data_IF_821160402092
#
_entry.id   IF_821160402092
#
_cell.length_a   1.000
_cell.length_b   1.000
_cell.length_c   1.000
_cell.angle_alpha   90.00
_cell.angle_beta   90.00
_cell.angle_gamma   90.00
#
_symmetry.space_group_name_H-M   'P 1'
#
loop_
_entity.id
_entity.type
_entity.pdbx_description
1 polymer ?
#
# COMPACT_ATOMS: atom_id res chain seq x y z
N UNK A 1 9.30 11.58 -26.03
CA UNK A 1 8.10 11.92 -26.27
C UNK A 1 6.74 10.83 -25.39
N UNK A 2 7.13 10.27 -24.92
CA UNK A 2 5.86 9.70 -23.82
C UNK A 2 5.90 10.58 -22.62
N UNK A 3 6.38 11.50 -22.02
CA UNK A 3 5.87 11.68 -20.70
C UNK A 3 5.38 12.93 -20.88
N UNK A 4 5.46 13.86 -21.45
CA UNK A 4 4.56 15.00 -20.93
C UNK A 4 2.85 14.20 -20.33
N UNK A 5 2.31 14.04 -21.07
CA UNK A 5 1.02 13.08 -21.39
C UNK A 5 1.13 12.22 -20.14
N UNK A 6 1.30 11.78 -19.45
CA UNK A 6 1.23 10.96 -18.32
C UNK A 6 0.93 11.21 -17.03
N UNK A 7 2.41 12.60 -16.64
CA UNK A 7 2.21 13.56 -16.28
C UNK A 7 1.38 14.00 -15.81
N UNK A 8 0.75 14.66 -17.21
CA UNK A 8 -0.17 15.64 -16.61
C UNK A 8 -1.71 14.86 -16.28
N UNK A 9 -1.55 13.01 -16.74
CA UNK A 9 -2.59 12.53 -16.36
C UNK A 9 -3.04 12.50 -14.48
N UNK A 10 -1.49 12.22 -14.58
CA UNK A 10 -1.19 11.71 -12.67
C UNK A 10 -1.39 12.76 -12.00
N UNK A 11 -1.25 14.30 -12.60
CA UNK A 11 -1.00 15.42 -11.78
C UNK A 11 -3.04 15.16 -11.42
N UNK A 12 -4.15 15.30 -12.53
CA UNK A 12 -5.34 15.67 -12.66
C UNK A 12 -5.71 14.41 -11.78
N UNK A 13 -5.11 13.07 -12.49
CA UNK A 13 -5.67 12.21 -11.10
C UNK A 13 -5.58 12.33 -9.62
N UNK A 14 -4.24 12.72 -9.19
CA UNK A 14 -3.72 13.58 -7.98
C UNK A 14 -4.55 14.78 -7.49
N UNK A 15 -5.13 15.55 -8.15
CA UNK A 15 -5.79 16.75 -7.87
C UNK A 15 -7.49 16.30 -7.41
N UNK A 16 -7.84 15.53 -8.86
CA UNK A 16 -9.38 14.41 -8.05
C UNK A 16 -9.10 13.50 -6.94
N UNK A 17 -8.08 13.17 -6.55
CA UNK A 17 -8.02 12.59 -5.28
C UNK A 17 -7.81 13.06 -4.43
N UNK A 18 -6.93 14.06 -3.93
CA UNK A 18 -6.85 14.91 -3.13
C UNK A 18 -7.86 15.84 -2.83
N UNK A 19 -8.72 16.40 -3.51
CA UNK A 19 -10.42 16.81 -3.40
C UNK A 19 -11.28 15.66 -2.97
N UNK A 20 -11.10 14.61 -3.32
CA UNK A 20 -12.12 13.69 -2.73
C UNK A 20 -12.44 13.16 -1.49
N UNK A 21 -10.70 12.80 -1.19
CA UNK A 21 -10.58 12.15 -0.25
C UNK A 21 -9.51 12.99 1.25
N UNK A 22 -9.15 14.25 0.76
CA UNK A 22 -8.38 15.02 1.81
C UNK A 22 -8.77 14.61 3.10
N UNK A 23 -10.13 15.35 2.96
CA UNK A 23 -10.82 15.18 4.27
C UNK A 23 -11.08 13.60 5.20
N UNK A 24 -10.87 12.95 4.58
CA UNK A 24 -10.54 11.27 5.46
C UNK A 24 -9.47 11.25 5.75
N UNK A 25 -8.66 11.79 4.43
CA UNK A 25 -7.18 10.68 4.79
C UNK A 25 -6.51 11.91 5.87
N UNK A 26 -7.40 13.22 5.63
CA UNK A 26 -6.27 14.26 7.37
C UNK A 26 -6.48 13.09 8.37
N UNK A 27 -6.92 13.11 8.93
CA UNK A 27 -7.45 11.78 10.45
C UNK A 27 -5.90 10.88 10.03
N UNK A 28 -5.96 10.34 9.39
CA UNK A 28 -4.68 9.35 8.86
C UNK A 28 -3.33 9.76 8.70
N UNK A 29 -3.36 11.31 8.36
CA UNK A 29 -2.10 11.71 7.84
C UNK A 29 -1.69 12.27 9.56
N UNK A 30 -2.24 12.64 10.17
CA UNK A 30 -2.22 13.38 11.59
C UNK A 30 -1.37 11.91 12.66
N UNK A 31 -2.24 10.91 12.29
CA UNK A 31 -1.28 9.93 12.96
C UNK A 31 0.07 9.33 12.09
N UNK A 32 -0.31 8.98 11.31
CA UNK A 32 1.27 9.29 10.39
C UNK A 32 2.46 9.73 10.59
N UNK A 33 2.06 10.99 11.21
CA UNK A 33 3.07 12.15 11.77
C UNK A 33 4.00 11.37 13.15
N UNK A 34 3.12 10.95 13.68
CA UNK A 34 3.95 10.44 14.80
C UNK A 34 5.08 9.33 14.48
N UNK A 35 6.24 9.45 15.12
CA UNK A 35 7.36 8.58 14.70
C UNK A 35 7.18 6.87 15.73
N UNK A 36 7.24 6.61 14.57
CA UNK A 36 7.11 4.55 15.48
C UNK A 36 6.64 3.81 14.13
N UNK A 37 7.06 2.91 14.31
CA UNK A 37 6.57 1.69 12.77
C UNK A 37 5.50 1.60 13.17
N UNK A 38 4.55 0.86 13.90
CA UNK A 38 3.89 0.33 14.30
C UNK A 38 2.24 1.52 13.98
N UNK A 39 2.83 2.72 14.70
CA UNK A 39 1.13 3.87 14.10
C UNK A 39 1.72 4.44 12.81
N UNK A 40 2.98 4.27 12.09
CA UNK A 40 2.93 4.49 10.51
C UNK A 40 1.62 3.14 9.73
N UNK A 41 2.16 2.37 10.24
CA UNK A 41 1.43 1.12 9.64
C UNK A 41 0.59 1.37 9.83
N UNK A 42 -0.25 0.89 10.73
CA UNK A 42 -1.44 1.51 11.28
C UNK A 42 -2.23 2.33 10.06
N UNK A 43 -1.78 3.91 10.34
CA UNK A 43 -1.96 4.60 9.39
C UNK A 43 -2.04 4.38 7.89
N UNK A 44 -1.05 4.00 7.17
CA UNK A 44 -0.88 2.91 5.96
C UNK A 44 -1.97 2.11 6.08
N UNK A 45 -2.24 1.60 6.77
CA UNK A 45 -3.21 0.55 6.43
C UNK A 45 -4.45 1.15 6.14
N UNK A 46 -4.96 2.14 6.81
CA UNK A 46 -6.29 2.98 6.51
C UNK A 46 -6.22 3.79 5.78
N UNK A 47 -5.00 4.49 5.05
CA UNK A 47 -4.59 5.07 3.68
C UNK A 47 -5.14 4.17 2.58
N UNK A 48 -4.74 2.80 2.65
CA UNK A 48 -5.13 1.90 1.36
C UNK A 48 -6.67 1.60 1.48
N UNK A 49 -6.84 1.47 2.66
CA UNK A 49 -8.82 1.36 2.81
C UNK A 49 -9.75 2.10 2.30
N UNK A 50 -9.48 3.29 2.97
CA UNK A 50 -9.98 4.58 2.85
C UNK A 50 -9.87 5.49 1.31
N UNK A 51 -8.61 5.20 1.00
CA UNK A 51 -7.95 5.87 -0.09
C UNK A 51 -8.09 4.95 -1.93
N UNK A 52 -7.64 4.19 -1.72
CA UNK A 52 -7.85 2.50 -2.82
C UNK A 52 -8.90 1.95 -2.74
N UNK A 53 -9.67 1.18 -1.75
CA UNK A 53 -10.47 0.57 -1.70
C UNK A 53 -11.90 0.88 -1.76
N UNK A 54 -12.12 2.22 -1.28
CA UNK A 54 -13.33 3.19 -0.96
C UNK A 54 -14.01 3.23 -3.05
N UNK A 55 -12.97 3.50 -4.12
CA UNK A 55 -12.82 3.91 -5.14
C UNK A 55 -13.45 2.07 -6.34
N UNK A 56 -12.58 1.19 -5.87
CA UNK A 56 -13.09 -0.01 -6.15
C UNK A 56 -14.47 -0.38 -5.76
N UNK A 57 -14.89 -0.26 -4.48
CA UNK A 57 -15.84 -0.72 -3.87
C UNK A 57 -16.99 0.54 -4.20
N UNK A 58 -16.98 1.17 -4.75
CA UNK A 58 -18.10 2.50 -5.75
C UNK A 58 -17.67 2.37 -7.43
N UNK A 59 -17.61 1.03 -7.30
CA UNK A 59 -17.25 1.07 -8.61
C UNK A 59 -16.96 2.05 -9.86
N UNK A 60 -16.34 3.32 -9.23
CA UNK A 60 -15.66 4.55 -9.42
C UNK A 60 -14.24 4.19 -10.25
N UNK A 61 -13.45 3.20 -10.46
CA UNK A 61 -12.73 2.35 -11.31
C UNK A 61 -12.86 2.77 -12.75
N UNK A 62 -14.60 1.93 -12.63
CA UNK A 62 -15.26 1.37 -14.35
C UNK A 62 -15.59 2.70 -14.51
N UNK A 63 -16.23 3.69 -13.84
CA UNK A 63 -16.06 5.16 -14.69
C UNK A 63 -15.19 6.00 -14.80
N UNK A 64 -13.76 5.64 -14.26
CA UNK A 64 -12.48 6.21 -14.46
C UNK A 64 -12.15 5.57 -15.89
N UNK A 65 -12.15 4.63 -16.20
CA UNK A 65 -12.19 3.50 -17.72
C UNK A 65 -12.79 4.72 -18.92
N UNK A 66 -13.83 5.27 -18.32
CA UNK A 66 -14.12 5.99 -19.53
C UNK A 66 -14.15 7.82 -19.73
N UNK A 67 -12.73 7.62 -18.69
CA UNK A 67 -11.55 8.81 -19.04
C UNK A 67 -10.40 7.81 -19.63
N UNK A 68 -9.67 9.00 -19.99
CA UNK A 68 -8.92 8.20 -21.43
C UNK A 68 -7.77 7.28 -19.93
N UNK A 69 -7.92 6.93 -18.91
CA UNK A 69 -7.14 6.30 -18.24
C UNK A 69 -7.20 4.37 -18.50
N UNK A 70 -6.48 3.85 -18.76
CA UNK A 70 -6.32 2.32 -18.57
C UNK A 70 -6.41 1.39 -17.13
N UNK A 71 -6.62 0.71 -17.29
CA UNK A 71 -6.89 -0.03 -15.88
C UNK A 71 -5.70 0.05 -15.66
N UNK A 72 -4.31 -0.41 -16.19
CA UNK A 72 -3.11 -0.51 -16.11
C UNK A 72 -2.40 1.01 -15.42
N UNK A 73 -3.16 1.99 -15.71
CA UNK A 73 -2.62 3.33 -15.50
C UNK A 73 -3.11 3.71 -13.96
N UNK A 74 -4.36 3.28 -13.84
CA UNK A 74 -5.45 3.56 -12.73
C UNK A 74 -4.45 3.08 -11.18
N UNK A 75 -3.77 1.10 -11.77
CA UNK A 75 -3.59 0.47 -10.59
C UNK A 75 -2.13 1.65 -9.96
N UNK A 76 -1.26 1.99 -11.16
CA UNK A 76 -0.01 2.73 -10.77
C UNK A 76 -0.49 4.00 -10.22
N UNK A 77 -1.20 5.13 -10.81
CA UNK A 77 -1.92 6.32 -10.28
C UNK A 77 -1.96 6.26 -9.09
N UNK A 78 -3.03 5.24 -8.54
CA UNK A 78 -3.56 4.86 -7.32
C UNK A 78 -2.55 4.92 -6.04
N UNK A 79 -1.49 3.58 -6.89
CA UNK A 79 0.15 3.67 -5.87
C UNK A 79 0.89 4.54 -5.58
N UNK A 80 0.79 5.60 -6.67
CA UNK A 80 1.74 6.63 -6.47
C UNK A 80 1.11 7.88 -5.63
N UNK A 81 -0.40 7.82 -5.51
CA UNK A 81 -1.05 9.01 -4.95
C UNK A 81 -0.89 8.30 -3.27
N UNK A 82 -0.54 7.13 -3.16
CA UNK A 82 -0.36 6.77 -1.77
C UNK A 82 1.31 6.68 -1.41
N UNK A 83 1.28 6.72 -2.28
CA UNK A 83 2.99 6.36 -1.85
C UNK A 83 3.72 8.03 -1.07
N UNK A 84 2.81 9.27 -2.32
CA UNK A 84 2.87 10.70 -2.31
C UNK A 84 2.36 10.79 -0.97
N UNK A 85 1.23 10.53 -0.46
CA UNK A 85 0.67 11.00 1.04
C UNK A 85 2.00 9.84 2.28
N UNK A 86 2.39 8.95 1.87
CA UNK A 86 3.37 8.35 2.76
C UNK A 86 4.83 9.03 3.13
N UNK A 87 5.26 9.91 1.64
CA UNK A 87 6.37 10.20 1.70
C UNK A 87 5.79 11.95 2.14
N UNK A 88 4.68 12.61 2.21
CA UNK A 88 4.60 13.92 2.37
C UNK A 88 4.45 13.68 4.31
N UNK A 89 3.83 12.64 4.74
CA UNK A 89 3.47 12.61 5.77
C UNK A 89 5.24 12.18 6.83
N UNK A 90 5.53 11.27 5.85
CA UNK A 90 6.89 11.00 6.40
C UNK A 90 7.45 12.67 6.52
N UNK A 91 8.23 13.27 5.61
CA UNK A 91 8.72 14.04 5.48
C UNK A 91 8.24 15.29 6.13
N UNK A 92 6.78 15.90 6.48
CA UNK A 92 6.06 16.92 7.74
C UNK A 92 6.28 15.97 8.76
N UNK A 93 6.24 14.92 9.18
CA UNK A 93 6.59 14.28 10.41
C UNK A 93 8.36 14.07 10.89
N UNK A 94 9.15 14.46 9.90
CA UNK A 94 10.64 14.55 10.07
C UNK A 94 11.12 15.41 11.54
N UNK A 95 10.43 16.17 11.77
CA UNK A 95 10.77 16.98 13.11
C UNK A 95 10.25 16.40 14.46
N UNK A 96 10.04 15.31 14.39
CA UNK A 96 9.42 14.56 15.46
C UNK A 96 10.17 12.99 15.98
N UNK A 97 10.96 12.40 15.21
CA UNK A 97 12.12 11.54 14.69
C UNK A 97 13.78 11.94 15.41
N UNK A 98 14.34 11.79 16.60
CA UNK A 98 15.39 11.32 17.62
C UNK A 98 16.46 11.24 16.33
N UNK A 99 16.57 10.79 15.13
CA UNK A 99 17.36 10.03 14.55
C UNK A 99 16.93 9.76 12.82
N UNK A 100 17.93 10.18 12.11
CA UNK A 100 17.83 9.99 10.51
C UNK A 100 18.09 8.54 10.34
N UNK A 101 18.61 7.65 11.23
CA UNK A 101 18.09 6.10 10.77
C UNK A 101 16.61 5.71 11.26
N UNK A 102 16.43 6.13 12.24
CA UNK A 102 15.03 5.40 12.56
C UNK A 102 13.66 6.31 11.75
N UNK A 103 14.41 7.24 10.79
CA UNK A 103 13.24 8.40 9.97
C UNK A 103 13.07 7.51 8.67
N UNK A 104 14.39 6.85 8.34
CA UNK A 104 14.42 5.40 6.81
C UNK A 104 14.40 5.24 7.12
N UNK A 105 14.36 3.74 8.27
CA UNK A 105 13.40 2.31 8.61
C UNK A 105 12.20 2.59 8.78
N UNK A 106 11.52 3.70 9.52
CA UNK A 106 10.05 3.75 9.09
C UNK A 106 9.69 3.94 7.79
N UNK A 107 10.13 4.45 7.46
CA UNK A 107 10.29 5.60 5.98
C UNK A 107 9.84 3.91 4.87
N UNK A 108 10.98 3.29 5.25
CA UNK A 108 10.96 1.93 3.95
C UNK A 108 9.88 1.18 4.69
N UNK A 109 9.89 0.87 5.61
CA UNK A 109 8.83 0.29 6.17
C UNK A 109 7.97 0.40 5.81
N UNK A 110 7.09 1.48 5.78
CA UNK A 110 5.29 1.87 5.34
C UNK A 110 5.71 2.02 4.02
N UNK A 111 6.65 1.79 3.78
CA UNK A 111 6.69 1.51 1.07
C UNK A 111 6.93 0.45 0.96
N UNK A 112 7.14 -0.56 1.97
CA UNK A 112 7.52 -2.59 1.84
C UNK A 112 5.67 -2.74 2.49
N UNK A 113 5.14 -1.88 3.42
CA UNK A 113 3.86 -2.41 3.86
C UNK A 113 2.83 -1.75 2.73
N UNK A 114 2.95 -1.00 2.61
CA UNK A 114 2.47 -0.23 1.63
C UNK A 114 2.14 -1.21 0.41
N UNK A 115 3.52 -1.41 -0.44
CA UNK A 115 3.16 -2.03 -1.54
C UNK A 115 2.62 -3.35 -1.79
N UNK A 116 3.00 -4.08 -0.71
CA UNK A 116 2.42 -5.62 -0.03
C UNK A 116 1.09 -5.79 0.09
N UNK A 117 0.45 -4.62 0.85
CA UNK A 117 -0.21 -5.17 0.98
C UNK A 117 -1.44 -4.33 -0.06
N UNK A 118 -1.45 -3.40 -0.90
CA UNK A 118 -1.63 -2.76 -1.91
C UNK A 118 -2.11 -4.22 -2.94
N UNK A 119 -0.80 -4.45 -3.40
CA UNK A 119 -0.39 -5.55 -4.22
C UNK A 119 -1.60 -7.17 -4.54
N UNK A 120 -1.09 -7.45 -2.27
CA UNK A 120 -2.45 -8.66 -1.94
C UNK A 120 -3.94 -8.26 -2.21
N UNK A 121 -4.20 -6.86 -1.67
CA UNK A 121 -5.69 -6.70 -1.82
C UNK A 121 -5.76 -6.89 -3.15
N UNK A 122 -5.21 -6.10 -4.44
CA UNK A 122 -5.57 -6.10 -5.22
C UNK A 122 -6.34 -7.69 -5.98
N UNK A 123 -4.92 -8.56 -5.80
CA UNK A 123 -4.92 -10.23 -5.86
C UNK A 123 -6.14 -10.58 -5.48
N UNK A 124 -6.60 -10.26 -4.43
CA UNK A 124 -7.92 -11.09 -3.78
C UNK A 124 -8.87 -10.05 -4.07
N UNK A 125 -9.14 -9.18 -4.38
CA UNK A 125 -10.28 -8.30 -5.05
C UNK A 125 -10.15 -9.51 -6.64
N UNK A 126 -9.55 -9.03 -7.38
CA UNK A 126 -9.68 -9.74 -9.16
C UNK A 126 -9.59 -11.21 -8.95
N UNK A 127 -8.75 -11.68 -8.16
CA UNK A 127 -9.45 -13.25 -8.45
C UNK A 127 -10.45 -14.17 -7.64
N UNK A 128 -10.57 -13.58 -6.36
CA UNK A 128 -11.30 -13.95 -5.66
C UNK A 128 -12.52 -13.55 -5.71
N UNK A 129 -12.99 -12.35 -6.04
CA UNK A 129 -14.06 -11.34 -6.02
C UNK A 129 -14.24 -10.80 -4.27
N UNK A 130 -13.42 -10.81 -3.68
CA UNK A 130 -13.58 -10.25 -2.54
C UNK A 130 -13.69 -9.11 -1.89
N UNK A 131 -14.81 -9.02 -0.96
CA UNK A 131 -14.78 -7.25 -1.16
C UNK A 131 -13.55 -6.96 -0.80
N UNK A 132 -13.41 -5.20 -1.22
CA UNK A 132 -12.43 -4.40 -1.38
C UNK A 132 -11.75 -4.58 0.25
N UNK A 133 -13.09 -3.96 1.12
CA UNK A 133 -12.61 -3.76 2.43
C UNK A 133 -11.92 -5.11 3.12
N UNK A 134 -12.91 -6.36 3.13
CA UNK A 134 -12.76 -7.88 3.17
C UNK A 134 -10.98 -8.13 2.68
N UNK A 135 -10.84 -7.96 1.56
CA UNK A 135 -9.37 -8.30 1.09
C UNK A 135 -7.97 -7.85 2.38
N UNK A 136 -8.59 -6.64 2.65
CA UNK A 136 -7.40 -6.00 3.21
C UNK A 136 -7.41 -6.60 4.90
N UNK A 137 -8.27 -6.78 5.13
CA UNK A 137 -8.15 -7.38 6.78
C UNK A 137 -8.06 -8.79 6.76
N UNK A 138 -8.44 -9.47 5.80
CA UNK A 138 -7.81 -11.01 5.61
C UNK A 138 -6.77 -11.15 5.40
N UNK A 139 -5.78 -10.40 4.58
CA UNK A 139 -4.40 -10.33 4.43
C UNK A 139 -3.93 -9.70 5.60
N UNK A 140 -4.59 -8.78 6.52
CA UNK A 140 -3.67 -7.88 7.85
C UNK A 140 -3.98 -9.51 9.12
N UNK A 141 -5.29 -10.44 9.05
CA UNK A 141 -5.43 -10.80 10.02
C UNK A 141 -4.54 -12.57 9.47
N UNK A 142 -4.25 -12.59 8.39
CA UNK A 142 -3.27 -13.80 7.52
C UNK A 142 -2.12 -13.46 8.34
N UNK A 143 -1.47 -12.29 7.75
CA UNK A 143 -0.22 -12.16 8.20
C UNK A 143 0.49 -12.16 9.48
N UNK A 144 -0.78 -11.53 10.28
CA UNK A 144 -0.63 -11.83 11.58
C UNK A 144 -0.76 -13.13 12.66
N UNK A 145 -1.64 -14.10 11.95
CA UNK A 145 -1.03 -15.31 12.03
C UNK A 145 0.05 -16.16 11.59
N UNK A 146 0.18 -15.74 10.28
CA UNK A 146 1.26 -16.95 10.15
C UNK A 146 2.80 -16.04 10.31
N UNK A 147 2.71 -14.78 10.83
CA UNK A 147 4.08 -14.34 11.07
C UNK A 147 4.49 -14.87 12.70
N UNK A 148 3.09 -14.82 13.75
CA UNK A 148 3.37 -15.72 15.01
C UNK A 148 3.63 -17.34 14.99
N UNK A 149 3.44 -17.74 14.13
CA UNK A 149 3.99 -19.05 14.14
C UNK A 149 4.93 -19.41 14.06
N UNK A 150 5.72 -20.19 15.55
CA UNK A 150 6.59 -20.26 15.67
C UNK A 150 7.86 -19.44 16.49
N UNK A 151 9.26 -19.96 16.40
CA UNK A 151 10.38 -19.05 17.19
C UNK A 151 11.01 -18.11 16.53
N UNK A 152 11.76 -17.40 17.16
CA UNK A 152 12.65 -16.15 15.92
C UNK A 152 13.74 -16.98 16.34
N UNK A 153 14.25 -18.29 17.18
CA UNK A 153 15.27 -18.19 17.36
C UNK A 153 15.86 -19.79 16.46
N UNK A 154 16.83 -20.21 15.91
CA UNK A 154 17.56 -21.27 15.13
C UNK A 154 16.88 -22.53 16.22
N UNK A 155 16.59 -23.13 15.13
CA UNK A 155 15.48 -24.47 15.90
C UNK A 155 14.62 -25.41 15.28
N UNK A 156 13.99 -26.66 15.37
CA UNK A 156 13.33 -26.83 14.66
C UNK A 156 11.70 -26.55 14.53
N UNK A 157 11.61 -25.13 15.17
CA UNK A 157 10.52 -24.32 15.16
C UNK A 157 10.94 -22.87 14.47
N UNK A 158 11.71 -23.21 13.55
CA UNK A 158 11.71 -21.63 13.16
C UNK A 158 11.15 -21.31 12.02
N UNK A 159 10.04 -19.99 12.50
CA UNK A 159 9.12 -19.38 11.15
C UNK A 159 9.61 -18.42 9.82
N UNK A 160 10.32 -19.01 8.83
CA UNK A 160 10.87 -18.02 7.75
C UNK A 160 9.82 -17.09 7.38
N UNK A 161 8.59 -17.13 7.17
CA UNK A 161 7.67 -15.87 7.03
C UNK A 161 7.95 -14.74 7.53
N UNK A 162 8.15 -14.87 8.63
CA UNK A 162 8.69 -13.93 9.83
C UNK A 162 9.48 -13.02 9.04
N UNK A 163 10.63 -13.35 8.23
CA UNK A 163 11.58 -12.46 7.52
C UNK A 163 11.26 -11.86 6.47
N UNK A 164 9.52 -12.23 5.79
CA UNK A 164 9.32 -11.41 4.69
C UNK A 164 8.07 -10.27 4.82
N UNK A 165 7.34 -10.96 6.06
CA UNK A 165 6.26 -10.52 7.19
C UNK A 165 6.34 -9.34 6.26
N UNK A 166 5.03 -8.52 5.89
CA UNK A 166 5.01 -7.33 5.23
C UNK A 166 4.50 -6.03 6.65
N UNK A 167 4.32 -7.04 7.89
CA UNK A 167 3.65 -6.16 9.22
C UNK A 167 5.17 -6.56 9.96
N UNK A 168 6.28 -8.11 10.35
CA UNK A 168 6.96 -8.00 11.46
C UNK A 168 8.24 -6.98 10.75
N UNK A 169 8.43 -7.60 8.99
CA UNK A 169 9.69 -7.29 8.49
C UNK A 169 11.05 -7.65 9.34
N UNK A 170 10.71 -9.26 9.36
CA UNK A 170 12.46 -9.57 10.14
C UNK A 170 13.76 -9.28 9.53
N UNK A 171 13.34 -8.91 8.46
CA UNK A 171 14.52 -8.56 7.50
C UNK A 171 13.96 -7.78 6.74
N UNK A 172 14.38 -6.07 6.63
CA UNK A 172 14.10 -5.33 5.44
C UNK A 172 13.95 -5.67 4.16
N UNK A 173 15.32 -6.34 3.77
CA UNK A 173 15.29 -6.34 2.11
C UNK A 173 14.53 -7.98 1.55
N UNK A 174 14.40 -8.89 2.44
CA UNK A 174 13.48 -9.75 2.06
C UNK A 174 12.32 -9.36 2.02
N UNK A 175 11.53 -8.69 3.09
CA UNK A 175 10.23 -7.92 3.28
C UNK A 175 10.09 -6.92 1.87
N UNK A 176 11.29 -6.43 1.71
CA UNK A 176 11.09 -5.30 0.24
C UNK A 176 10.71 -6.27 -0.84
N UNK A 177 11.75 -7.20 -0.83
CA UNK A 177 11.90 -7.91 -2.69
C UNK A 177 10.57 -8.93 -2.55
N UNK A 178 9.91 -9.27 -1.35
CA UNK A 178 8.34 -10.11 -1.26
C UNK A 178 7.10 -8.86 -1.69
N UNK A 179 7.21 -7.57 -1.18
CA UNK A 179 6.85 -6.68 -1.29
C UNK A 179 6.52 -6.00 -2.63
N UNK A 180 7.32 -6.40 -3.30
CA UNK A 180 7.98 -6.03 -4.86
C UNK A 180 6.96 -7.01 -5.77
N UNK A 181 7.25 -8.16 -5.64
CA UNK A 181 6.48 -9.41 -6.26
C UNK A 181 5.26 -9.16 -5.66
N UNK A 182 4.95 -8.73 -4.92
CA UNK A 182 2.88 -8.65 -4.36
C UNK A 182 2.46 -7.62 -5.14
N UNK A 183 3.22 -6.56 -5.47
CA UNK A 183 3.27 -5.62 -5.93
C UNK A 183 3.02 -6.16 -7.35
N UNK A 184 3.99 -6.50 -8.09
CA UNK A 184 3.76 -7.38 -9.28
C UNK A 184 2.83 -8.28 -9.63
N UNK A 185 2.02 -9.10 -8.81
CA UNK A 185 1.18 -9.62 -8.86
C UNK A 185 -0.14 -9.21 -8.82
N UNK A 186 -0.11 -7.52 -7.99
CA UNK A 186 -0.97 -7.17 -8.23
C UNK A 186 -1.83 -6.42 -9.46
N UNK A 187 -0.40 -5.95 -9.89
CA UNK A 187 -0.34 -5.25 -11.16
C UNK A 187 -0.95 -6.72 -12.18
N UNK A 188 -0.39 -7.47 -12.07
CA UNK A 188 -0.84 -8.51 -13.36
C UNK A 188 -2.37 -8.61 -12.98
N UNK A 189 -2.97 -9.20 -11.99
CA UNK A 189 -4.35 -9.06 -11.53
C UNK A 189 -5.37 -7.91 -12.12
N UNK A 190 -4.64 -6.82 -12.28
CA UNK A 190 -5.97 -5.86 -12.70
C UNK A 190 -5.33 -6.18 -14.62
N UNK A 191 -4.40 -5.90 -14.60
CA UNK A 191 -4.02 -6.29 -16.74
C UNK A 191 -5.33 -7.22 -16.69
N UNK A 192 -4.80 -8.51 -16.55
CA UNK A 192 -5.59 -9.80 -16.98
C UNK A 192 -7.30 -9.93 -17.11
N UNK A 193 -7.62 -9.29 -15.44
CA UNK A 193 -9.28 -8.35 -15.22
C UNK A 193 -9.78 -7.49 -16.72
N UNK A 194 -9.14 -6.72 -16.94
CA UNK A 194 -9.09 -5.74 -17.99
C UNK A 194 -9.28 -5.96 -19.77
N UNK A 195 -8.51 -7.54 -19.62
CA UNK A 195 -8.40 -7.71 -21.04
C UNK A 195 -7.43 -7.25 -21.69
N UNK A 196 -6.12 -6.48 -20.76
CA UNK A 196 -5.37 -5.91 -21.44
C UNK A 196 -4.66 -6.56 -21.41
#
# INVERSE_FOLDING_TARGET
MFDKYYVILFNEYLHKQFKEKFGTLLIFFVLMLSPGLSIKMFGVFFAILFGLLSDVKNRRLDLLTFLPYTRSMIYWFSFGFLVTVVLLTSLVGLPFYDSLYHFFTDLSSSLIFLSAYLGLSFVLVNFLSVDPYGSLFLILISDAILSSLGYSSVGHFYNPYRLISPLWQGNIFAAAIFAILCLYLGYLSVVKKGGE
#
